data_IF_351261368170
#
_entry.id   IF_351261368170
#
_cell.length_a   1.000
_cell.length_b   1.000
_cell.length_c   1.000
_cell.angle_alpha   90.00
_cell.angle_beta   90.00
_cell.angle_gamma   90.00
#
_symmetry.space_group_name_H-M   'P 1'
#
loop_
_entity.id
_entity.type
_entity.pdbx_description
1 polymer ?
#
# COMPACT_ATOMS: atom_id res chain seq x y z
N UNK A 1 -7.32 12.19 -7.96
CA UNK A 1 -6.18 12.38 -9.02
C UNK A 1 -5.98 10.88 -9.33
N UNK A 2 -5.82 9.59 -10.33
CA UNK A 2 -4.88 8.35 -10.06
C UNK A 2 -3.98 8.13 -10.67
N UNK A 3 -3.08 7.22 -10.43
CA UNK A 3 -1.54 7.04 -11.38
C UNK A 3 -1.41 5.52 -11.09
N UNK A 4 -1.12 4.92 -12.70
CA UNK A 4 -1.00 3.35 -12.62
C UNK A 4 0.30 3.26 -12.75
N UNK A 5 1.10 2.20 -12.17
CA UNK A 5 2.39 2.07 -12.14
C UNK A 5 2.15 -0.11 -12.54
N UNK A 6 2.69 -0.54 -13.78
CA UNK A 6 2.41 -1.66 -14.29
C UNK A 6 3.95 -2.60 -14.40
N UNK A 7 4.11 -3.64 -13.91
CA UNK A 7 5.29 -4.35 -14.31
C UNK A 7 5.02 -6.19 -14.90
N UNK A 8 5.97 -7.07 -15.02
CA UNK A 8 5.92 -8.07 -15.76
C UNK A 8 7.02 -8.38 -15.10
N UNK A 9 6.65 -9.74 -14.40
CA UNK A 9 8.01 -10.65 -14.45
C UNK A 9 7.64 -12.35 -14.11
N UNK A 10 8.47 -13.41 -14.04
CA UNK A 10 8.34 -14.52 -14.57
C UNK A 10 9.30 -15.29 -12.81
N UNK A 11 8.81 -16.28 -12.35
CA UNK A 11 9.46 -17.43 -11.70
C UNK A 11 10.25 -18.40 -12.24
N UNK A 12 11.17 -19.04 -12.41
CA UNK A 12 11.43 -19.97 -12.89
C UNK A 12 11.21 -21.23 -11.64
N UNK A 13 10.00 -21.16 -11.08
CA UNK A 13 9.29 -22.02 -10.04
C UNK A 13 8.07 -22.34 -10.95
N UNK A 14 7.42 -23.73 -10.76
CA UNK A 14 5.91 -24.12 -10.76
C UNK A 14 5.11 -23.26 -10.27
N UNK A 15 3.31 -23.10 -10.46
CA UNK A 15 2.65 -22.32 -9.83
C UNK A 15 2.50 -22.74 -8.55
N UNK A 16 2.61 -24.27 -7.87
CA UNK A 16 2.08 -24.23 -6.69
C UNK A 16 3.36 -24.05 -5.94
N UNK A 17 4.54 -23.64 -6.08
CA UNK A 17 5.54 -23.38 -5.29
C UNK A 17 5.35 -22.18 -5.41
N UNK A 18 5.16 -21.53 -6.16
CA UNK A 18 4.99 -20.24 -6.21
C UNK A 18 3.75 -19.49 -5.36
N UNK A 19 2.97 -20.69 -5.44
CA UNK A 19 2.01 -20.19 -4.84
C UNK A 19 1.71 -20.61 -2.90
N UNK A 20 2.50 -21.55 -2.77
CA UNK A 20 2.85 -22.05 -1.68
C UNK A 20 3.56 -20.66 -1.02
N UNK A 21 4.96 -20.02 -1.67
CA UNK A 21 6.11 -19.32 -1.62
C UNK A 21 5.15 -18.37 -1.09
N UNK A 22 4.08 -17.75 -1.88
CA UNK A 22 3.37 -16.33 -1.30
C UNK A 22 2.40 -16.59 -0.42
N UNK A 23 2.27 -17.51 0.20
CA UNK A 23 1.28 -17.65 1.82
C UNK A 23 2.54 -17.33 2.68
N UNK A 24 3.96 -17.55 2.36
CA UNK A 24 5.00 -18.02 3.48
C UNK A 24 6.12 -17.14 3.24
N UNK A 25 5.87 -15.79 2.35
CA UNK A 25 6.60 -15.20 1.95
C UNK A 25 6.90 -13.67 3.40
N UNK A 26 6.43 -14.07 4.32
CA UNK A 26 6.77 -13.73 5.31
C UNK A 26 7.42 -14.12 6.64
N UNK A 27 7.93 -13.65 7.87
CA UNK A 27 9.17 -12.63 6.89
C UNK A 27 10.20 -13.17 6.01
N UNK A 28 11.09 -12.31 5.13
CA UNK A 28 11.94 -12.50 4.75
C UNK A 28 12.67 -11.13 5.00
N UNK A 29 14.07 -11.41 4.34
CA UNK A 29 15.14 -10.09 4.58
C UNK A 29 14.56 -8.90 4.11
N UNK A 30 14.27 -8.96 3.02
CA UNK A 30 13.58 -7.60 1.83
C UNK A 30 12.35 -7.23 2.63
N UNK A 31 11.69 -7.76 3.29
CA UNK A 31 10.57 -6.89 3.94
C UNK A 31 10.74 -6.74 5.45
N UNK A 32 11.76 -6.30 6.01
CA UNK A 32 11.81 -5.97 6.96
C UNK A 32 10.77 -4.44 8.50
N UNK A 33 9.72 -4.15 7.42
CA UNK A 33 9.19 -3.32 7.32
C UNK A 33 7.56 -3.89 7.90
N UNK A 34 7.47 -5.33 7.66
CA UNK A 34 5.95 -6.02 7.78
C UNK A 34 6.24 -6.69 9.37
N UNK A 35 5.63 -6.02 10.30
CA UNK A 35 5.77 -6.63 11.43
C UNK A 35 4.71 -7.81 11.78
N UNK A 36 2.74 -8.16 11.45
CA UNK A 36 2.86 -9.00 11.44
C UNK A 36 1.76 -9.43 10.51
N UNK A 37 1.28 -10.71 10.09
CA UNK A 37 0.66 -10.78 9.00
C UNK A 37 -0.37 -12.20 10.14
N UNK A 38 -1.89 -11.74 9.70
CA UNK A 38 -2.96 -12.60 10.27
C UNK A 38 -3.72 -13.41 9.24
N UNK A 39 -4.30 -14.04 9.46
CA UNK A 39 -5.56 -14.35 8.21
C UNK A 39 -6.63 -14.21 8.91
N UNK A 40 -7.54 -13.16 8.07
CA UNK A 40 -8.82 -13.09 8.74
C UNK A 40 -9.73 -14.52 8.57
N UNK A 41 -9.89 -14.53 7.37
CA UNK A 41 -10.69 -15.67 6.55
C UNK A 41 -10.52 -16.13 5.96
N UNK A 42 -10.60 -17.85 5.44
CA UNK A 42 -10.56 -18.55 4.54
C UNK A 42 -11.22 -19.38 4.11
N UNK A 43 -11.93 -19.50 2.86
CA UNK A 43 -12.98 -20.39 2.90
C UNK A 43 -12.78 -21.12 1.14
N UNK A 44 -12.84 -22.07 0.90
CA UNK A 44 -12.78 -23.50 -0.15
C UNK A 44 -13.57 -23.33 -0.36
N UNK A 45 -14.13 -23.24 -1.92
CA UNK A 45 -15.27 -23.72 -2.81
C UNK A 45 -15.28 -25.19 -3.36
N UNK A 46 -15.74 -25.89 -3.08
CA UNK A 46 -15.84 -27.22 -4.06
C UNK A 46 -15.33 -27.28 -5.34
N UNK A 47 -16.96 -26.38 -5.64
CA UNK A 47 -17.57 -26.49 -6.69
C UNK A 47 -16.62 -25.89 -7.67
N UNK A 48 -16.33 -24.99 -7.49
CA UNK A 48 -15.04 -23.91 -7.97
C UNK A 48 -13.69 -24.16 -7.94
N UNK A 49 -13.58 -24.90 -7.22
CA UNK A 49 -12.01 -25.43 -6.54
C UNK A 49 -11.55 -24.40 -6.44
N UNK A 50 -11.95 -23.18 -5.63
CA UNK A 50 -10.95 -21.74 -5.41
C UNK A 50 -11.03 -21.85 -3.73
N UNK A 51 -9.74 -21.36 -3.54
CA UNK A 51 -9.46 -21.03 -2.38
C UNK A 51 -9.62 -19.29 -2.31
N UNK A 52 -10.35 -18.86 -1.36
CA UNK A 52 -10.25 -17.28 -1.02
C UNK A 52 -9.63 -17.34 0.57
N UNK A 53 -8.55 -16.16 0.21
CA UNK A 53 -7.71 -16.21 1.46
C UNK A 53 -8.09 -14.52 1.83
N UNK A 54 -8.47 -14.16 3.08
CA UNK A 54 -8.08 -12.58 3.08
C UNK A 54 -7.38 -12.61 4.57
N UNK A 55 -6.26 -11.80 4.28
CA UNK A 55 -5.47 -11.24 5.27
C UNK A 55 -5.40 -10.35 5.64
N UNK A 56 -4.40 -9.97 6.44
CA UNK A 56 -4.18 -8.05 7.47
C UNK A 56 -2.84 -8.15 7.59
N UNK A 57 -2.10 -7.31 7.08
CA UNK A 57 -0.55 -7.07 6.86
C UNK A 57 -0.02 -5.91 7.95
N UNK A 58 0.26 -5.76 8.95
CA UNK A 58 1.18 -4.76 10.12
C UNK A 58 2.43 -4.10 8.99
N UNK A 59 2.28 -2.76 8.81
CA UNK A 59 3.78 -2.82 8.01
C UNK A 59 3.97 -1.89 9.23
N UNK A 60 5.43 -1.24 9.47
CA UNK A 60 5.90 -0.50 10.02
C UNK A 60 6.15 0.64 9.36
N UNK A 61 5.78 1.96 8.89
CA UNK A 61 6.21 2.71 8.35
C UNK A 61 6.28 4.46 9.06
N UNK A 62 6.83 5.63 8.15
CA UNK A 62 6.92 6.41 8.59
C UNK A 62 6.32 7.50 7.94
N UNK A 63 5.43 8.67 8.30
CA UNK A 63 4.78 9.90 7.12
C UNK A 63 6.25 10.64 6.59
N UNK A 64 5.77 10.86 5.07
CA UNK A 64 6.44 11.97 4.67
C UNK A 64 6.60 13.29 5.60
N UNK A 65 7.18 13.87 5.43
CA UNK A 65 7.26 15.79 5.98
C UNK A 65 7.07 16.15 5.67
N UNK A 66 6.15 16.25 4.04
CA UNK A 66 5.05 17.14 3.72
C UNK A 66 3.98 17.20 4.10
N UNK A 67 3.49 15.71 4.52
CA UNK A 67 2.05 15.45 4.79
C UNK A 67 2.19 15.67 6.12
N UNK A 68 3.18 14.98 6.87
CA UNK A 68 2.77 16.16 8.53
C UNK A 68 2.73 17.29 8.63
N UNK A 69 2.76 18.25 7.76
CA UNK A 69 2.88 19.56 8.07
C UNK A 69 1.81 20.02 7.43
N UNK A 70 0.67 19.19 6.82
CA UNK A 70 -0.83 19.48 6.44
C UNK A 70 -2.06 19.11 7.39
N UNK A 71 -1.66 17.76 8.05
CA UNK A 71 -2.57 17.23 8.41
C UNK A 71 -1.96 17.03 9.83
N UNK A 72 -3.07 17.64 11.28
CA UNK A 72 -3.23 17.39 12.26
C UNK A 72 -2.01 16.25 13.14
N UNK A 73 -1.07 16.28 13.87
CA UNK A 73 -0.60 15.18 14.28
C UNK A 73 -1.80 14.13 14.73
N UNK A 74 -2.70 14.53 15.59
CA UNK A 74 -3.46 13.42 15.90
C UNK A 74 -4.33 13.11 15.23
N UNK A 75 -5.11 13.68 14.06
CA UNK A 75 -5.51 12.69 12.97
C UNK A 75 -4.58 11.39 12.47
N UNK A 76 -3.32 11.55 12.87
CA UNK A 76 -2.26 10.93 11.68
C UNK A 76 -1.94 9.67 12.87
N UNK A 77 -2.36 9.57 13.90
CA UNK A 77 -2.26 8.33 15.00
C UNK A 77 -0.34 7.82 14.97
N UNK A 78 0.22 8.96 14.59
CA UNK A 78 1.54 9.26 14.08
C UNK A 78 2.56 9.68 15.94
N UNK A 79 3.35 9.00 15.97
CA UNK A 79 4.16 9.06 17.54
C UNK A 79 5.28 10.50 17.15
N UNK A 80 5.82 10.80 18.12
CA UNK A 80 6.40 12.14 18.12
C UNK A 80 7.38 11.97 17.22
N UNK A 81 8.19 10.88 17.02
CA UNK A 81 9.24 10.74 16.17
C UNK A 81 8.90 10.70 14.27
N UNK A 82 7.22 10.90 14.23
CA UNK A 82 6.75 10.23 12.99
C UNK A 82 6.66 8.84 12.23
N UNK A 83 7.01 7.95 13.28
CA UNK A 83 6.45 6.66 12.96
C UNK A 83 5.41 5.85 13.27
N UNK A 84 4.89 5.67 12.62
CA UNK A 84 3.77 4.86 12.55
C UNK A 84 3.29 3.50 11.95
N UNK A 85 2.42 2.67 12.10
CA UNK A 85 1.81 1.62 11.49
C UNK A 85 1.18 1.50 10.59
N UNK A 86 1.23 0.73 9.18
CA UNK A 86 -0.20 0.74 8.31
C UNK A 86 -0.78 -0.94 7.87
N UNK A 87 -2.19 -0.61 7.79
CA UNK A 87 -2.74 -1.73 7.39
C UNK A 87 -3.06 -2.10 6.03
N UNK A 88 -2.54 -3.46 5.82
CA UNK A 88 -2.78 -3.62 4.36
C UNK A 88 -3.74 -4.87 4.25
N UNK A 89 -5.14 -4.74 3.98
CA UNK A 89 -6.00 -6.30 3.76
C UNK A 89 -5.56 -6.40 2.18
N UNK A 90 -5.08 -7.86 2.38
CA UNK A 90 -5.03 -8.52 1.29
C UNK A 90 -6.18 -9.35 0.93
N UNK A 91 -6.31 -9.95 -0.45
CA UNK A 91 -7.51 -10.72 -0.43
C UNK A 91 -6.73 -11.72 -1.66
N UNK A 92 -6.82 -13.30 -1.69
CA UNK A 92 -6.41 -13.71 -2.96
C UNK A 92 -7.26 -14.98 -3.00
N UNK A 93 -7.26 -14.83 -4.25
CA UNK A 93 -8.07 -16.06 -4.67
C UNK A 93 -7.35 -17.28 -5.69
N UNK A 94 -7.31 -18.30 -4.94
CA UNK A 94 -6.13 -19.17 -6.32
C UNK A 94 -7.46 -20.04 -6.63
N UNK A 95 -7.09 -20.59 -7.76
CA UNK A 95 -8.11 -21.57 -8.74
C UNK A 95 -6.88 -22.55 -9.12
N UNK A 96 -7.03 -23.88 -8.40
CA UNK A 96 -6.40 -24.94 -9.04
C UNK A 96 -6.79 -25.09 -10.27
N UNK A 97 -7.70 -25.48 -10.76
CA UNK A 97 -8.23 -25.95 -11.90
C UNK A 97 -7.61 -25.38 -12.68
N UNK A 98 -7.30 -23.93 -12.96
CA UNK A 98 -7.34 -23.15 -13.76
C UNK A 98 -5.43 -22.78 -13.72
N UNK A 99 -5.36 -23.01 -12.95
CA UNK A 99 -3.62 -22.68 -12.22
C UNK A 99 -3.28 -21.02 -12.64
N UNK A 100 -4.28 -20.66 -11.84
CA UNK A 100 -3.94 -18.92 -11.39
C UNK A 100 -4.45 -18.49 -10.11
N UNK A 101 -3.41 -17.63 -9.85
CA UNK A 101 -3.97 -16.60 -8.36
C UNK A 101 -3.88 -15.17 -8.78
N UNK A 102 -5.39 -14.66 -8.15
CA UNK A 102 -5.53 -13.25 -8.21
C UNK A 102 -5.50 -12.91 -6.70
N UNK A 103 -4.53 -11.63 -6.84
CA UNK A 103 -4.59 -10.79 -5.54
C UNK A 103 -4.85 -9.52 -5.06
N UNK A 104 -5.43 -8.53 -4.25
CA UNK A 104 -5.89 -7.49 -4.24
C UNK A 104 -5.40 -7.03 -3.17
N UNK A 105 -4.34 -6.19 -3.01
CA UNK A 105 -4.17 -5.55 -1.64
C UNK A 105 -3.86 -4.11 -1.24
N UNK A 106 -4.73 -3.66 -0.43
CA UNK A 106 -5.11 -1.99 -0.22
C UNK A 106 -4.88 -1.73 1.33
N UNK A 107 -4.08 -0.45 1.44
CA UNK A 107 -4.13 0.13 2.60
C UNK A 107 -5.91 0.36 3.02
N UNK A 108 -6.11 -0.02 4.30
CA UNK A 108 -7.07 0.56 5.40
C UNK A 108 -7.25 1.85 6.22
N UNK A 109 -5.78 2.36 6.14
CA UNK A 109 -5.17 3.16 7.00
C UNK A 109 -5.01 4.86 5.82
N UNK A 110 -5.41 5.64 5.81
CA UNK A 110 -4.61 6.86 5.28
C UNK A 110 -5.74 7.15 4.09
N UNK A 111 -7.11 6.38 3.54
CA UNK A 111 -7.79 6.09 2.19
C UNK A 111 -8.17 7.85 2.05
N UNK A 112 -8.17 8.67 2.73
CA UNK A 112 -8.64 10.37 2.87
C UNK A 112 -7.54 10.97 2.12
N UNK A 113 -6.07 10.39 2.03
CA UNK A 113 -5.49 11.03 1.75
C UNK A 113 -4.03 10.34 0.95
N UNK A 114 -4.54 9.26 0.54
CA UNK A 114 -3.49 8.00 -0.79
C UNK A 114 -4.38 6.57 -0.34
N UNK A 115 -5.29 6.19 -1.55
CA UNK A 115 -5.13 5.02 -1.52
C UNK A 115 -4.19 4.02 -2.50
N UNK A 116 -3.44 3.08 -2.31
CA UNK A 116 -2.81 2.36 -2.60
C UNK A 116 -3.19 0.69 -3.12
N UNK A 117 -3.48 0.45 -4.25
CA UNK A 117 -4.63 -0.38 -4.39
C UNK A 117 -3.34 -1.75 -5.16
N UNK A 118 -2.86 -2.64 -4.83
CA UNK A 118 -1.75 -3.52 -5.87
C UNK A 118 -2.70 -4.59 -6.29
N UNK A 119 -2.87 -4.81 -7.15
CA UNK A 119 -2.91 -6.26 -7.81
C UNK A 119 -2.33 -7.08 -8.77
N UNK A 120 -2.17 -8.48 -8.46
CA UNK A 120 -1.12 -9.59 -8.84
C UNK A 120 -1.93 -10.27 -9.48
N UNK A 121 -1.24 -10.86 -10.71
CA UNK A 121 -2.08 -12.13 -11.23
C UNK A 121 -0.72 -13.22 -11.94
N UNK A 122 -0.64 -14.05 -10.82
CA UNK A 122 0.56 -15.32 -11.28
C UNK A 122 -0.64 -16.28 -12.22
N UNK A 123 0.20 -16.97 -12.89
CA UNK A 123 -0.43 -17.86 -13.93
C UNK A 123 0.76 -19.20 -14.12
N UNK A 124 -0.18 -20.02 -14.31
CA UNK A 124 0.97 -21.35 -15.60
C UNK A 124 1.18 -21.12 -16.17
N UNK A 125 1.52 -20.88 -17.82
CA UNK A 125 2.27 -20.94 -18.99
C UNK A 125 0.95 -21.96 -19.67
N UNK A 126 0.55 -21.37 -20.42
CA UNK A 126 -0.88 -22.06 -21.14
C UNK A 126 0.31 -23.11 -22.51
N UNK A 127 -0.97 -24.44 -22.12
CA UNK A 127 -0.18 -25.84 -23.12
C UNK A 127 -0.20 -24.79 -24.30
N UNK A 128 1.20 -25.53 -24.77
CA UNK A 128 1.88 -25.37 -25.93
C UNK A 128 3.52 -24.40 -26.09
N UNK A 129 3.89 -24.00 -24.78
CA UNK A 129 5.08 -23.41 -24.73
C UNK A 129 6.06 -24.31 -24.41
N UNK A 130 6.48 -25.41 -25.20
CA UNK A 130 7.54 -26.07 -24.54
C UNK A 130 7.69 -26.71 -23.47
N UNK A 131 9.01 -27.68 -22.92
CA UNK A 131 8.61 -28.61 -21.93
C UNK A 131 9.10 -28.20 -20.95
N UNK A 132 8.94 -27.17 -20.46
CA UNK A 132 9.43 -26.58 -18.99
C UNK A 132 7.88 -25.73 -18.52
N UNK A 133 6.56 -26.35 -18.96
CA UNK A 133 5.36 -25.93 -18.20
C UNK A 133 4.73 -26.13 -16.97
N UNK A 134 5.70 -27.00 -15.90
CA UNK A 134 6.00 -26.93 -14.91
C UNK A 134 6.80 -26.64 -13.81
N UNK A 135 7.39 -25.80 -14.45
CA UNK A 135 8.76 -24.78 -14.00
C UNK A 135 8.92 -23.37 -13.63
N UNK A 136 7.70 -22.93 -14.46
CA UNK A 136 7.67 -21.61 -14.93
C UNK A 136 6.34 -21.14 -14.13
N UNK A 137 6.22 -20.19 -13.69
CA UNK A 137 4.97 -19.05 -12.96
C UNK A 137 5.52 -17.61 -14.06
N UNK A 138 4.37 -17.02 -14.65
CA UNK A 138 4.01 -15.93 -15.16
C UNK A 138 3.38 -14.82 -13.93
N UNK A 139 4.02 -13.59 -13.98
CA UNK A 139 3.50 -12.56 -12.88
C UNK A 139 3.07 -11.55 -13.51
N UNK A 140 1.47 -10.65 -13.39
CA UNK A 140 1.43 -9.78 -14.00
C UNK A 140 1.41 -8.56 -12.67
N UNK A 141 1.76 -7.76 -12.24
CA UNK A 141 1.63 -6.45 -11.45
C UNK A 141 0.82 -5.05 -11.50
N UNK A 142 -0.19 -5.06 -11.08
CA UNK A 142 -0.20 -3.42 -10.72
C UNK A 142 -0.56 -2.67 -10.11
N UNK A 143 -0.30 -1.58 -10.14
CA UNK A 143 -0.20 -0.56 -9.07
C UNK A 143 -1.46 0.50 -9.23
N UNK A 144 -2.36 0.84 -8.24
CA UNK A 144 -3.29 2.45 -8.43
C UNK A 144 -2.80 2.72 -7.76
N UNK A 145 -2.72 3.93 -7.65
CA UNK A 145 -2.61 5.03 -6.13
C UNK A 145 -3.58 6.10 -6.83
N UNK A 146 -4.37 6.27 -5.94
CA UNK A 146 -5.67 6.91 -5.69
C UNK A 146 -5.39 8.01 -4.77
N UNK A 147 -4.75 9.92 -5.21
CA UNK A 147 -4.94 10.39 -4.22
C UNK A 147 -6.03 11.10 -4.26
N UNK A 148 -6.32 11.94 -2.76
CA UNK A 148 -7.37 12.64 -1.81
C UNK A 148 -6.94 13.70 -1.43
N UNK A 149 -5.70 14.13 -1.77
CA UNK A 149 -5.82 15.12 -1.24
C UNK A 149 -5.68 16.60 -1.77
N UNK A 150 -6.13 16.70 -2.87
CA UNK A 150 -6.85 17.84 -3.26
C UNK A 150 -8.05 18.06 -2.78
N UNK A 151 -8.78 16.92 -2.49
CA UNK A 151 -10.34 17.31 -2.01
C UNK A 151 -10.18 17.41 -0.20
N UNK A 152 -8.93 17.21 0.19
CA UNK A 152 -9.21 17.58 1.73
C UNK A 152 -8.35 19.10 1.62
N UNK A 153 -7.83 19.37 1.14
CA UNK A 153 -6.92 20.98 0.81
C UNK A 153 -8.07 21.93 0.68
N UNK A 154 -9.17 21.32 -0.66
CA UNK A 154 -10.29 22.03 -0.94
C UNK A 154 -11.68 22.17 0.19
N UNK A 155 -12.00 21.31 1.44
CA UNK A 155 -12.65 20.74 2.47
C UNK A 155 -11.97 21.88 3.19
N UNK A 156 -10.70 21.76 3.52
CA UNK A 156 -10.19 22.95 4.59
C UNK A 156 -10.24 24.39 4.36
N UNK A 157 -10.12 24.92 2.95
CA UNK A 157 -9.87 26.17 2.72
C UNK A 157 -11.41 26.45 2.85
N UNK A 158 -12.58 25.53 2.26
CA UNK A 158 -13.76 26.01 2.68
C UNK A 158 -14.20 26.22 4.07
N UNK A 159 -13.67 25.32 4.93
CA UNK A 159 -14.01 25.47 6.71
C UNK A 159 -13.10 27.19 6.94
N UNK A 160 -11.96 27.23 6.28
CA UNK A 160 -11.70 28.57 6.78
C UNK A 160 -12.48 29.43 6.32
N UNK A 161 -12.92 29.29 4.79
CA UNK A 161 -13.78 30.51 4.43
C UNK A 161 -14.92 30.87 5.54
N UNK A 162 -15.79 29.59 5.73
CA UNK A 162 -16.98 29.64 6.42
C UNK A 162 -16.61 30.44 7.95
N UNK A 163 -15.50 29.88 8.69
CA UNK A 163 -14.46 30.67 9.77
C UNK A 163 -14.59 31.80 9.84
N UNK A 164 -13.96 32.12 8.87
CA UNK A 164 -13.59 33.85 8.76
C UNK A 164 -14.92 34.41 8.79
N UNK A 165 -16.24 34.04 8.07
CA UNK A 165 -17.53 34.61 7.59
C UNK A 165 -18.12 34.63 8.60
N UNK A 166 -18.07 33.04 10.18
CA UNK A 166 -18.69 33.13 10.77
C UNK A 166 -17.98 34.04 12.03
N UNK A 167 -16.67 34.82 12.31
CA UNK A 167 -16.45 35.55 12.82
C UNK A 167 -16.73 36.63 12.46
N UNK A 168 -17.05 37.41 11.17
CA UNK A 168 -17.48 38.63 10.86
C UNK A 168 -18.76 38.80 11.33
N UNK A 169 -19.60 37.60 11.36
CA UNK A 169 -21.37 37.83 11.49
C UNK A 169 -21.74 38.05 13.30
N UNK A 170 -20.57 37.28 14.36
CA UNK A 170 -20.32 37.90 15.27
C UNK A 170 -19.46 38.97 15.68
N UNK A 171 -20.35 39.86 15.36
CA UNK A 171 -19.68 41.52 15.69
C UNK A 171 -19.92 41.71 17.34
N UNK A 172 -18.48 42.06 17.75
CA UNK A 172 -18.69 42.88 19.56
C UNK A 172 -19.35 43.79 19.10
N UNK A 173 -19.99 44.99 20.20
CA UNK A 173 -20.59 46.00 19.50
C UNK A 173 -20.15 47.15 20.15
N UNK A 174 -18.81 47.44 20.31
CA UNK A 174 -18.22 48.14 20.35
C UNK A 174 -16.54 47.79 20.22
N UNK A 175 -16.26 48.85 18.37
CA UNK A 175 -15.52 49.76 17.69
C UNK A 175 -16.21 50.32 16.75
N UNK A 176 -15.68 51.51 16.86
CA UNK A 176 -15.56 52.34 15.61
C UNK A 176 -15.58 51.97 13.92
N UNK A 177 -16.31 52.33 13.39
CA UNK A 177 -15.86 52.34 11.49
C UNK A 177 -14.69 52.82 11.30
N UNK A 178 -13.77 51.95 11.34
CA UNK A 178 -13.01 52.55 9.90
C UNK A 178 -12.88 51.42 8.80
N UNK A 179 -12.59 51.93 7.85
CA UNK A 179 -12.88 52.22 6.32
C UNK A 179 -12.11 50.96 5.72
N UNK A 180 -13.12 49.88 5.33
CA UNK A 180 -12.74 48.68 4.28
C UNK A 180 -11.52 48.84 4.02
N UNK A 181 -10.45 47.73 4.81
CA UNK A 181 -9.55 47.14 3.76
C UNK A 181 -9.82 45.64 3.51
N UNK A 182 -9.95 44.98 2.64
CA UNK A 182 -10.22 43.79 2.15
C UNK A 182 -9.10 43.13 2.03
N UNK A 183 -9.33 42.16 3.41
CA UNK A 183 -8.59 41.03 3.74
C UNK A 183 -7.98 40.42 2.75
N UNK A 184 -7.26 40.37 2.23
CA UNK A 184 -6.32 39.95 0.81
C UNK A 184 -6.28 38.34 1.21
N UNK A 185 -7.10 37.32 0.35
CA UNK A 185 -6.51 35.70 0.87
C UNK A 185 -5.12 35.52 0.37
N UNK A 186 -4.73 35.51 1.66
CA UNK A 186 -2.88 35.11 1.40
C UNK A 186 -2.29 34.05 -0.06
N UNK A 187 -2.15 34.88 -0.81
CA UNK A 187 -1.48 34.44 -2.11
C UNK A 187 -0.67 33.27 -1.68
N UNK A 188 -0.03 33.40 -0.80
CA UNK A 188 0.94 32.19 -0.31
C UNK A 188 0.62 30.79 -0.15
N UNK A 189 -0.56 30.64 0.00
CA UNK A 189 -2.02 29.64 0.12
C UNK A 189 -2.07 28.68 -1.01
N UNK A 190 -1.94 29.36 -2.31
CA UNK A 190 -2.59 29.13 -3.14
C UNK A 190 -1.36 27.98 -3.94
N UNK A 191 -0.06 28.25 -3.76
CA UNK A 191 0.89 27.79 -4.65
C UNK A 191 1.33 26.58 -3.60
N UNK A 192 1.03 26.52 -2.70
CA UNK A 192 1.64 25.73 -1.98
C UNK A 192 0.70 24.13 -2.19
N UNK A 193 -0.51 24.33 -2.38
CA UNK A 193 -1.03 22.88 -2.39
C UNK A 193 -1.22 21.84 -3.84
N UNK A 194 -0.22 22.69 -5.16
CA UNK A 194 0.14 22.22 -6.36
C UNK A 194 1.70 21.26 -6.00
N UNK A 195 2.17 22.13 -5.27
CA UNK A 195 3.81 21.45 -5.13
C UNK A 195 3.39 20.18 -3.75
N UNK A 196 2.54 20.58 -2.71
CA UNK A 196 2.52 19.40 -1.88
C UNK A 196 1.83 17.71 -2.82
N UNK A 197 0.97 18.15 -3.05
CA UNK A 197 -0.28 17.42 -4.39
C UNK A 197 1.43 16.58 -5.35
N UNK A 198 1.70 17.12 -6.01
CA UNK A 198 2.59 16.76 -7.16
C UNK A 198 3.86 16.17 -6.07
N UNK A 199 4.12 16.58 -4.83
CA UNK A 199 5.48 15.65 -4.33
C UNK A 199 4.77 14.63 -3.54
N UNK A 200 3.92 14.31 -3.21
CA UNK A 200 3.19 13.02 -2.56
C UNK A 200 2.79 11.94 -3.82
N UNK A 201 2.25 12.10 -4.94
CA UNK A 201 2.36 11.77 -6.17
C UNK A 201 3.75 11.02 -6.48
N UNK A 202 4.76 11.82 -6.91
CA UNK A 202 5.92 11.39 -7.17
C UNK A 202 6.72 10.50 -5.85
N UNK A 203 6.82 11.36 -4.60
CA UNK A 203 7.09 9.72 -3.22
C UNK A 203 6.76 8.74 -3.59
N UNK A 204 5.23 8.52 -3.66
CA UNK A 204 4.39 7.47 -3.56
C UNK A 204 4.59 6.55 -4.86
N UNK A 205 4.76 7.22 -6.40
CA UNK A 205 5.12 6.55 -7.60
C UNK A 205 7.01 5.94 -7.50
N UNK A 206 7.52 6.52 -6.98
CA UNK A 206 8.77 6.21 -6.75
C UNK A 206 9.19 4.99 -5.96
N UNK A 207 7.89 4.99 -4.53
CA UNK A 207 8.04 3.89 -3.51
C UNK A 207 7.59 2.76 -4.10
N UNK A 208 6.52 2.75 -5.08
CA UNK A 208 5.95 1.76 -5.67
C UNK A 208 6.91 1.18 -6.51
N UNK A 209 8.16 2.20 -7.33
CA UNK A 209 8.87 1.53 -8.16
C UNK A 209 10.14 0.66 -7.86
N UNK A 210 10.39 1.20 -6.26
CA UNK A 210 11.31 0.90 -5.92
C UNK A 210 10.92 -0.44 -4.85
N UNK A 211 9.71 -0.91 -4.44
CA UNK A 211 9.23 -1.58 -3.71
C UNK A 211 9.25 -3.11 -4.57
N UNK A 212 8.50 -2.99 -5.99
CA UNK A 212 8.20 -4.24 -7.29
C UNK A 212 9.68 -5.29 -6.75
N UNK A 213 11.04 -4.70 -7.10
CA UNK A 213 12.46 -5.39 -6.73
C UNK A 213 12.74 -6.20 -5.65
N UNK A 214 12.16 -5.48 -4.37
CA UNK A 214 11.99 -6.14 -3.04
C UNK A 214 11.16 -7.25 -2.93
N UNK A 215 10.15 -6.99 -3.52
CA UNK A 215 8.95 -8.00 -3.09
C UNK A 215 9.16 -9.51 -4.09
N UNK A 216 10.15 -8.61 -5.33
CA UNK A 216 10.56 -10.28 -5.74
C UNK A 216 11.60 -10.83 -4.92
N UNK A 217 12.19 -10.43 -4.77
CA UNK A 217 13.82 -10.70 -4.07
C UNK A 217 13.16 -11.31 -3.05
N UNK A 218 12.38 -10.87 -1.99
CA UNK A 218 12.07 -11.54 -0.76
C UNK A 218 11.05 -12.96 -1.23
N UNK A 219 10.42 -13.34 -2.25
CA UNK A 219 10.01 -14.06 -3.20
C UNK A 219 10.88 -15.33 -3.15
N UNK A 220 12.36 -14.87 -3.86
CA UNK A 220 12.97 -16.16 -4.52
C UNK A 220 13.15 -16.44 -3.30
N UNK A 221 14.25 -15.61 -2.19
CA UNK A 221 14.69 -15.94 -1.01
C UNK A 221 13.81 -17.18 -0.51
N UNK A 222 12.08 -17.04 -0.22
CA UNK A 222 11.52 -18.57 -0.19
C UNK A 222 11.44 -19.52 -1.09
N UNK A 223 11.27 -18.99 -2.24
CA UNK A 223 11.42 -20.18 -3.15
C UNK A 223 12.91 -21.06 -3.45
N UNK A 224 13.90 -20.31 -3.18
CA UNK A 224 14.91 -21.22 -2.53
C UNK A 224 15.07 -21.98 -1.11
N UNK A 225 14.38 -21.19 0.37
CA UNK A 225 14.35 -22.00 0.71
C UNK A 225 13.66 -23.29 0.54
N UNK A 226 12.13 -23.21 0.01
CA UNK A 226 11.36 -24.37 -0.26
C UNK A 226 12.23 -25.31 -1.56
N UNK A 227 12.42 -24.98 -2.21
CA UNK A 227 13.36 -25.76 -3.15
C UNK A 227 14.89 -26.85 -2.51
N UNK A 228 15.36 -26.44 -1.36
CA UNK A 228 16.76 -26.72 -1.08
C UNK A 228 16.38 -27.73 0.78
N UNK A 229 15.67 -26.93 0.98
CA UNK A 229 14.75 -27.55 2.84
C UNK A 229 13.14 -27.86 2.99
N UNK A 230 12.66 -27.16 1.66
CA UNK A 230 10.65 -28.02 1.96
C UNK A 230 10.22 -26.84 2.79
N UNK A 231 9.51 -27.27 3.42
CA UNK A 231 8.57 -26.24 4.28
C UNK A 231 9.49 -25.69 5.84
N UNK A 232 10.42 -26.62 6.13
CA UNK A 232 11.43 -26.98 6.99
C UNK A 232 12.10 -25.46 6.72
N UNK A 233 12.85 -25.99 6.14
CA UNK A 233 13.65 -24.87 5.87
C UNK A 233 13.02 -23.04 5.28
N UNK A 234 11.69 -22.95 4.66
CA UNK A 234 10.96 -21.97 5.25
C UNK A 234 11.18 -21.82 6.60
N UNK A 235 10.52 -22.52 7.57
CA UNK A 235 10.18 -22.14 9.15
C UNK A 235 11.38 -21.48 9.61
N UNK A 236 12.76 -22.39 9.69
CA UNK A 236 13.80 -22.13 9.61
C UNK A 236 14.53 -20.79 9.42
N UNK A 237 14.29 -20.72 8.10
CA UNK A 237 15.13 -19.16 7.85
C UNK A 237 13.76 -18.41 8.19
N UNK A 238 12.73 -18.63 8.26
CA UNK A 238 11.36 -17.49 8.99
C UNK A 238 11.91 -17.11 10.40
N UNK A 239 12.49 -18.37 10.81
CA UNK A 239 12.94 -17.72 12.48
C UNK A 239 13.88 -16.47 12.64
N UNK A 240 15.22 -17.22 11.68
CA UNK A 240 16.11 -16.66 11.48
C UNK A 240 15.66 -15.11 10.92
N UNK A 241 15.10 -15.11 10.26
CA UNK A 241 14.72 -13.42 10.05
C UNK A 241 14.32 -12.34 10.97
N UNK A 242 13.46 -13.40 11.66
CA UNK A 242 12.77 -12.44 12.89
C UNK A 242 13.94 -12.03 14.33
N UNK A 243 14.88 -12.74 14.22
CA UNK A 243 15.99 -12.89 15.25
C UNK A 243 16.80 -11.70 15.11
N UNK A 244 17.24 -11.61 13.38
CA UNK A 244 18.01 -10.63 12.35
C UNK A 244 16.97 -9.23 13.03
N UNK A 245 15.60 -9.10 13.25
CA UNK A 245 14.83 -7.93 13.19
C UNK A 245 14.73 -7.35 14.87
N UNK A 246 14.88 -7.88 15.66
CA UNK A 246 15.36 -7.89 16.91
C UNK A 246 15.96 -6.71 17.48
#
# INVERSE_FOLDING_TARGET
MVKFYSTTYDYDYGFSAVTLAYFLRYPNPYSRHVASTDTISRHFDPETQRLTTVRLHVKRSRIPAPVLKLLPKATLGANEDGSTQSFILEKSVVDVKQGWMHTDSRNLDWNNVLSVIERQTYRRPTAGVGANEEQRTDVDVSVTLKSRIGEQIRKRRQRWGQQATATSVMGNPEKEIVEDEPVQPGWFNSWTSGAIRSAVETISLQRTEKSQPKAQKGMSVVLARLRNGGLEGVLEGMRADREVQL
#
